data_IF_424911492596
#
_entry.id   IF_424911492596
#
_cell.length_a   1.000
_cell.length_b   1.000
_cell.length_c   1.000
_cell.angle_alpha   90.00
_cell.angle_beta   90.00
_cell.angle_gamma   90.00
#
_symmetry.space_group_name_H-M   'P 1'
#
loop_
_entity.id
_entity.type
_entity.pdbx_description
1 polymer ?
#
# COMPACT_ATOMS: atom_id res chain seq x y z
N UNK A 1 -17.95 -2.24 21.05
CA UNK A 1 -17.01 -2.92 20.65
C UNK A 1 -17.15 -3.16 19.13
N UNK A 2 -18.69 -3.87 18.88
CA UNK A 2 -19.09 -4.74 17.87
C UNK A 2 -19.27 -3.53 16.75
N UNK A 3 -19.51 -1.66 16.69
CA UNK A 3 -19.33 -0.85 16.13
C UNK A 3 -17.91 -0.87 15.47
N UNK A 4 -16.72 -0.64 16.05
CA UNK A 4 -15.58 -0.39 15.97
C UNK A 4 -15.09 -1.18 15.03
N UNK A 5 -15.29 -2.77 15.18
CA UNK A 5 -15.13 -3.59 14.24
C UNK A 5 -15.70 -3.35 12.65
N UNK A 6 -16.98 -3.03 12.40
CA UNK A 6 -17.73 -3.15 11.52
C UNK A 6 -16.85 -1.72 10.59
N UNK A 7 -16.52 -0.82 11.39
CA UNK A 7 -15.93 0.38 10.63
C UNK A 7 -14.84 -0.04 9.77
N UNK A 8 -14.22 -0.75 10.57
CA UNK A 8 -12.55 -1.50 10.54
C UNK A 8 -12.95 -2.02 8.78
N UNK A 9 -13.91 -2.96 8.85
CA UNK A 9 -14.20 -4.09 8.09
C UNK A 9 -14.68 -3.48 6.65
N UNK A 10 -15.60 -2.00 7.20
CA UNK A 10 -15.74 -1.43 5.95
C UNK A 10 -14.34 -0.32 5.10
N UNK A 11 -13.29 0.28 5.97
CA UNK A 11 -12.35 0.72 5.40
C UNK A 11 -11.64 -0.44 4.32
N UNK A 12 -11.62 -1.29 5.25
CA UNK A 12 -10.73 -2.49 4.44
C UNK A 12 -11.07 -2.62 2.86
N UNK A 13 -12.93 -3.11 3.03
CA UNK A 13 -13.26 -2.96 1.61
C UNK A 13 -13.67 -1.79 0.57
N UNK A 14 -13.19 -0.74 1.29
CA UNK A 14 -13.19 0.55 0.47
C UNK A 14 -11.42 0.46 0.05
N UNK A 15 -10.50 0.26 0.77
CA UNK A 15 -9.41 -0.19 0.09
C UNK A 15 -8.60 -0.95 -0.56
N UNK A 16 -9.46 -2.32 -0.36
CA UNK A 16 -9.69 -3.79 -1.20
C UNK A 16 -10.48 -3.10 -2.67
N UNK A 17 -11.39 -2.01 -2.59
CA UNK A 17 -12.12 -2.11 -4.18
C UNK A 17 -10.72 -0.88 -4.82
N UNK A 18 -10.44 0.07 -3.86
CA UNK A 18 -9.64 1.08 -4.64
C UNK A 18 -8.45 -0.03 -5.97
N UNK A 19 -7.73 -0.74 -5.24
CA UNK A 19 -7.14 -1.94 -5.09
C UNK A 19 -7.22 -2.57 -6.60
N UNK A 20 -8.45 -3.46 -6.14
CA UNK A 20 -8.82 -4.08 -7.29
C UNK A 20 -9.18 -3.31 -8.34
N UNK A 21 -9.96 -2.30 -8.95
CA UNK A 21 -10.25 -1.51 -9.26
C UNK A 21 -8.98 -0.86 -10.18
N UNK A 22 -7.78 -0.61 -9.74
CA UNK A 22 -6.82 -0.48 -10.37
C UNK A 22 -5.59 -1.39 -10.97
N UNK A 23 -6.22 -2.54 -10.55
CA UNK A 23 -5.78 -3.86 -10.95
C UNK A 23 -6.58 -3.87 -12.22
N UNK A 24 -8.14 -3.76 -12.49
CA UNK A 24 -8.60 -3.96 -13.33
C UNK A 24 -8.44 -3.07 -14.88
N UNK A 25 -8.00 -1.32 -14.42
CA UNK A 25 -7.49 -0.59 -14.94
C UNK A 25 -6.07 -0.77 -15.74
N UNK A 26 -5.34 -1.75 -15.73
CA UNK A 26 -3.75 -2.04 -15.89
C UNK A 26 -2.64 -1.03 -15.10
N UNK A 27 -2.81 -0.51 -14.32
CA UNK A 27 -2.29 0.31 -13.59
C UNK A 27 -1.21 -0.29 -12.49
N UNK A 28 -0.20 0.26 -11.95
CA UNK A 28 0.81 -0.59 -11.44
C UNK A 28 0.90 -0.12 -10.35
N UNK A 29 1.17 -1.19 -9.35
CA UNK A 29 1.31 -0.96 -7.85
C UNK A 29 2.35 -1.22 -6.94
N UNK A 30 2.72 0.01 -6.48
CA UNK A 30 4.02 -0.17 -6.27
C UNK A 30 3.39 -0.05 -4.46
N UNK A 31 4.47 -1.36 -3.71
CA UNK A 31 4.00 -1.80 -2.94
C UNK A 31 5.17 -1.32 -1.79
N UNK A 32 5.34 -0.43 -0.83
CA UNK A 32 6.58 -0.36 0.32
C UNK A 32 5.95 -0.77 1.70
N UNK A 33 6.89 -1.68 1.96
CA UNK A 33 6.52 -2.32 3.31
C UNK A 33 7.96 -1.90 4.10
N UNK A 34 7.89 -2.54 5.59
CA UNK A 34 8.85 -2.79 6.60
C UNK A 34 9.72 -3.77 6.48
N UNK A 35 11.02 -3.06 7.35
CA UNK A 35 12.49 -4.21 7.12
C UNK A 35 12.14 -5.13 7.93
N UNK A 36 10.78 -5.78 8.82
CA UNK A 36 10.78 -6.87 9.67
C UNK A 36 10.04 -7.84 9.01
N UNK A 37 9.43 -9.14 10.15
CA UNK A 37 8.83 -10.18 9.55
C UNK A 37 7.31 -9.74 9.39
N UNK A 38 7.07 -8.96 10.07
CA UNK A 38 5.58 -8.60 9.99
C UNK A 38 5.69 -7.63 8.41
N UNK A 39 6.45 -6.97 8.30
CA UNK A 39 6.37 -5.89 6.96
C UNK A 39 6.48 -7.13 5.83
N UNK A 40 7.45 -7.68 5.99
CA UNK A 40 8.15 -9.16 4.38
C UNK A 40 6.65 -9.70 4.44
N UNK A 41 6.11 -10.34 5.58
CA UNK A 41 5.04 -11.05 5.13
C UNK A 41 3.87 -10.11 5.08
N UNK A 42 3.07 -8.95 5.15
CA UNK A 42 2.31 -7.90 4.65
C UNK A 42 2.78 -7.89 3.76
N UNK A 43 3.38 -7.26 3.02
CA UNK A 43 3.98 -7.07 2.04
C UNK A 43 3.39 -8.26 0.69
N UNK A 44 4.06 -9.81 1.24
CA UNK A 44 4.24 -10.92 0.68
C UNK A 44 2.30 -11.08 0.57
N UNK A 45 1.90 -10.99 1.40
CA UNK A 45 0.14 -10.75 1.57
C UNK A 45 -0.63 -10.28 -0.08
N UNK A 46 -0.05 -8.99 0.21
CA UNK A 46 -0.44 -8.08 -1.13
C UNK A 46 -0.01 -8.37 -2.34
N UNK A 47 0.90 -8.65 -2.52
CA UNK A 47 2.20 -8.93 -3.77
C UNK A 47 0.92 -10.08 -4.58
N UNK A 48 0.69 -10.90 -3.38
CA UNK A 48 0.13 -12.44 -3.68
C UNK A 48 -1.17 -12.07 -4.39
N UNK A 49 -2.15 -11.13 -3.37
CA UNK A 49 -3.06 -11.22 -3.58
C UNK A 49 -3.13 -9.90 -5.31
N UNK A 50 -2.67 -9.19 -5.76
CA UNK A 50 -2.41 -8.53 -6.56
C UNK A 50 -1.54 -9.35 -8.14
N UNK A 51 -1.22 -10.16 -7.54
CA UNK A 51 -0.66 -11.52 -8.77
C UNK A 51 -2.05 -12.30 -8.58
N UNK A 52 -2.57 -12.67 -7.70
CA UNK A 52 -3.96 -13.48 -8.07
C UNK A 52 -5.18 -12.72 -8.85
N UNK A 53 -4.95 -11.39 -8.71
CA UNK A 53 -5.92 -9.98 -9.50
C UNK A 53 -5.66 -10.52 -11.56
N UNK A 54 -3.98 -11.07 -11.31
CA UNK A 54 -3.37 -10.56 -12.65
C UNK A 54 -2.96 -9.48 -12.75
N UNK A 55 -2.57 -8.56 -11.90
CA UNK A 55 -2.09 -6.95 -11.93
C UNK A 55 -0.84 -7.14 -11.52
N UNK A 56 -0.07 -5.71 -12.26
CA UNK A 56 1.53 -5.56 -12.01
C UNK A 56 2.14 -4.92 -10.84
N UNK A 57 2.67 -5.08 -10.35
CA UNK A 57 3.36 -4.77 -9.05
C UNK A 57 4.87 -4.50 -8.76
N UNK A 58 5.27 -3.98 -8.25
CA UNK A 58 6.99 -3.80 -7.17
C UNK A 58 6.72 -3.90 -5.87
N UNK A 59 7.43 -4.41 -5.47
CA UNK A 59 7.35 -4.70 -3.88
C UNK A 59 8.89 -3.68 -3.53
N UNK A 60 8.87 -3.02 -2.38
CA UNK A 60 10.20 -1.98 -1.97
C UNK A 60 9.95 -2.29 -0.69
N UNK A 61 11.19 -2.92 0.08
CA UNK A 61 11.54 -3.54 1.20
C UNK A 61 11.94 -2.12 1.93
N UNK A 62 11.47 -0.77 2.97
CA UNK A 62 12.18 -0.09 3.38
C UNK A 62 12.04 -0.06 5.26
N UNK A 63 13.49 0.71 5.95
CA UNK A 63 13.53 0.68 7.39
C UNK A 63 12.53 2.28 7.45
N UNK A 64 12.29 3.08 6.84
CA UNK A 64 11.61 4.16 7.30
C UNK A 64 11.22 5.08 6.09
N UNK A 65 10.56 5.98 5.87
CA UNK A 65 9.68 6.95 5.01
C UNK A 65 10.38 8.19 5.57
N UNK A 66 10.83 8.71 4.53
CA UNK A 66 12.00 9.78 4.55
C UNK A 66 11.62 10.88 3.25
N UNK A 67 11.75 12.49 3.69
CA UNK A 67 11.30 13.25 2.19
C UNK A 67 12.38 12.83 1.17
N UNK A 68 13.42 12.49 1.09
CA UNK A 68 14.11 12.07 0.40
C UNK A 68 13.71 10.67 -0.69
N UNK A 69 12.80 9.65 0.44
CA UNK A 69 12.01 9.22 -0.32
C UNK A 69 10.85 9.46 -1.26
N UNK A 70 10.35 10.06 -0.64
CA UNK A 70 9.25 10.66 -1.22
C UNK A 70 9.43 11.19 -2.52
N UNK A 71 10.51 11.99 -2.52
CA UNK A 71 10.71 12.50 -3.50
C UNK A 71 11.96 11.80 -4.83
N UNK A 72 11.80 11.11 -4.31
CA UNK A 72 12.19 9.25 -5.60
C UNK A 72 11.19 8.56 -5.90
N UNK A 73 10.01 8.83 -4.98
CA UNK A 73 9.00 7.65 -5.46
C UNK A 73 7.27 8.67 -6.36
N UNK A 74 7.58 9.82 -6.07
CA UNK A 74 6.74 11.09 -6.39
C UNK A 74 6.05 11.05 -7.84
N UNK A 75 7.12 11.09 -8.31
CA UNK A 75 6.96 10.80 -9.90
C UNK A 75 6.67 9.64 -10.82
N UNK A 76 6.69 8.37 -9.82
CA UNK A 76 6.65 7.06 -10.36
C UNK A 76 5.19 6.79 -10.91
N UNK A 77 4.07 7.23 -10.41
CA UNK A 77 2.63 7.52 -11.06
C UNK A 77 2.10 5.79 -10.31
N UNK A 78 0.63 5.73 -10.86
CA UNK A 78 -0.08 4.25 -10.27
C UNK A 78 -0.24 4.51 -8.72
N UNK A 79 -0.52 3.59 -7.95
CA UNK A 79 -0.89 3.18 -6.59
C UNK A 79 -0.20 2.94 -5.89
N UNK A 80 0.31 3.39 -4.87
CA UNK A 80 1.19 3.55 -3.48
C UNK A 80 0.10 3.04 -2.88
N UNK A 81 0.72 1.89 -2.36
CA UNK A 81 0.49 1.09 -0.91
C UNK A 81 1.52 0.62 0.36
N UNK A 82 1.55 1.17 1.14
CA UNK A 82 1.82 1.40 2.22
C UNK A 82 1.89 0.24 3.49
N UNK A 83 2.27 -0.58 4.07
CA UNK A 83 2.26 -2.39 4.84
C UNK A 83 2.91 -2.15 5.83
N UNK A 84 3.06 -2.19 7.09
CA UNK A 84 3.48 -2.31 8.15
C UNK A 84 3.90 -1.03 8.66
N UNK A 85 4.07 -0.13 7.64
CA UNK A 85 4.53 1.66 7.84
C UNK A 85 3.52 2.93 7.08
N UNK A 86 3.75 4.09 7.89
CA UNK A 86 3.09 5.24 7.21
C UNK A 86 1.94 6.07 7.86
N UNK A 87 1.13 5.20 9.29
CA UNK A 87 0.39 5.65 9.49
C UNK A 87 1.02 6.93 10.49
N UNK A 88 2.10 6.56 10.80
CA UNK A 88 3.34 8.23 12.17
C UNK A 88 3.70 9.10 10.67
N UNK A 89 3.43 8.54 9.33
CA UNK A 89 4.12 9.56 8.16
C UNK A 89 3.04 10.26 7.46
N UNK A 90 1.82 10.22 7.88
CA UNK A 90 0.22 10.86 6.70
C UNK A 90 1.17 12.42 6.18
N UNK A 91 1.39 13.40 7.12
CA UNK A 91 2.05 14.62 6.43
C UNK A 91 3.08 14.23 5.07
N UNK A 92 4.12 13.78 5.55
CA UNK A 92 4.91 13.38 4.64
C UNK A 92 4.46 12.64 3.33
N UNK A 93 3.74 11.92 3.70
CA UNK A 93 2.66 11.36 2.65
C UNK A 93 1.85 11.72 1.56
N UNK A 94 1.39 13.06 1.96
CA UNK A 94 0.42 14.01 1.43
C UNK A 94 0.77 14.72 0.15
N UNK A 95 2.33 14.39 -0.55
CA UNK A 95 2.43 14.66 -1.85
C UNK A 95 1.83 13.39 -3.11
N UNK A 96 1.77 12.56 -2.27
CA UNK A 96 1.58 10.86 -3.20
C UNK A 96 0.23 10.89 -3.12
N UNK A 97 -1.23 11.93 -2.97
CA UNK A 97 -2.57 11.82 -2.85
C UNK A 97 -3.44 12.64 -3.92
#
# INVERSE_FOLDING_TARGET
MAGKIEEFFKACSQAGKVLAAHVESHGFIHIFTHDDPDGLAAGAILAQTVKRLGGYFHIRVIDRISEAFIGEIEDLGGLYVFSEIGSGYVDLLKPLT
#
